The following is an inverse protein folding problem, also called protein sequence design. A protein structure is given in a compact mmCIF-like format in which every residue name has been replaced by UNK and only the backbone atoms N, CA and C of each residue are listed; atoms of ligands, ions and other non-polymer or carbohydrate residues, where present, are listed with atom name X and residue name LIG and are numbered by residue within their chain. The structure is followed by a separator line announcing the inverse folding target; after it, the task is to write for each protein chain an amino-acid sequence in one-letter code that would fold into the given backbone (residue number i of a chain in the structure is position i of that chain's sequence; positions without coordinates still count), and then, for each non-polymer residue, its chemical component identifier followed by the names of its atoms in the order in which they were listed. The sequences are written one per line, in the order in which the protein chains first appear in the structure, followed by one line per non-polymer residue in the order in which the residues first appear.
data_IF_818971522618
#
_entry.id   IF_818971522618
#
_cell.length_a   1.000
_cell.length_b   1.000
_cell.length_c   1.000
_cell.angle_alpha   90.00
_cell.angle_beta   90.00
_cell.angle_gamma   90.00
#
_symmetry.space_group_name_H-M   'P 1'
#
loop_
_entity.id
_entity.type
_entity.pdbx_description
1 polymer ?
#
# COMPACT_ATOMS: atom_id res chain seq x y z
N UNK A 1 -14.82 38.69 -32.41
CA UNK A 1 -13.48 37.99 -31.68
C UNK A 1 -13.61 36.52 -31.17
N UNK A 2 -12.52 36.03 -31.33
CA UNK A 2 -13.13 34.40 -31.32
C UNK A 2 -12.97 33.98 -29.33
N UNK A 3 -13.86 33.75 -28.70
CA UNK A 3 -13.83 33.18 -27.43
C UNK A 3 -13.06 32.95 -26.80
N UNK A 4 -13.02 33.06 -25.78
CA UNK A 4 -12.04 31.80 -24.85
C UNK A 4 -12.32 30.91 -24.54
N UNK A 5 -11.76 29.67 -25.41
CA UNK A 5 -12.43 28.23 -24.41
C UNK A 5 -11.19 27.18 -23.38
N UNK A 6 -10.54 28.38 -23.25
CA UNK A 6 -9.25 27.94 -22.66
C UNK A 6 -9.08 27.73 -21.20
N UNK A 7 -9.03 27.00 -20.36
CA UNK A 7 -8.69 27.44 -18.95
C UNK A 7 -9.71 28.17 -18.10
N UNK A 8 -10.57 27.91 -18.58
CA UNK A 8 -12.04 29.01 -18.20
C UNK A 8 -12.06 28.34 -16.39
N UNK A 9 -11.55 27.63 -15.97
CA UNK A 9 -11.30 27.08 -14.33
C UNK A 9 -10.66 26.29 -13.87
N UNK A 10 -9.65 26.74 -14.74
CA UNK A 10 -8.40 26.78 -14.12
C UNK A 10 -8.00 28.45 -13.29
N UNK A 11 -7.41 28.25 -11.94
CA UNK A 11 -6.89 29.04 -11.33
C UNK A 11 -5.55 29.97 -11.23
N UNK A 12 -5.01 28.77 -11.72
CA UNK A 12 -3.22 29.21 -11.51
C UNK A 12 -2.98 27.66 -12.09
N UNK A 13 -1.51 27.99 -12.36
CA UNK A 13 -0.56 26.96 -13.33
C UNK A 13 0.52 26.93 -12.12
N UNK A 14 1.41 26.01 -11.64
CA UNK A 14 2.57 25.97 -11.40
C UNK A 14 3.29 24.64 -11.66
N UNK A 15 4.63 24.81 -12.08
CA UNK A 15 5.54 23.95 -12.47
C UNK A 15 5.79 23.50 -10.86
N UNK A 16 5.89 22.09 -11.44
CA UNK A 16 6.58 21.20 -10.41
C UNK A 16 8.16 20.85 -10.53
N UNK A 17 8.89 20.35 -9.35
CA UNK A 17 10.15 20.11 -9.63
C UNK A 17 10.27 18.73 -10.80
N UNK A 18 11.49 18.96 -11.81
CA UNK A 18 12.08 17.59 -12.07
C UNK A 18 11.54 16.45 -11.39
N UNK A 19 11.59 15.45 -11.29
CA UNK A 19 11.89 13.62 -10.64
C UNK A 19 13.39 13.67 -10.01
N UNK A 20 13.86 14.18 -11.87
CA UNK A 20 15.44 13.96 -11.49
C UNK A 20 16.01 14.72 -10.31
N UNK A 21 15.51 16.06 -9.82
CA UNK A 21 15.83 16.67 -8.69
C UNK A 21 16.04 16.10 -7.44
N UNK A 22 15.03 15.51 -7.19
CA UNK A 22 14.78 14.67 -5.90
C UNK A 22 15.62 13.59 -6.09
N UNK A 23 15.40 12.48 -7.11
CA UNK A 23 17.22 11.55 -7.18
C UNK A 23 17.73 11.82 -7.32
N UNK A 24 18.07 12.97 -7.27
CA UNK A 24 19.80 13.30 -6.92
C UNK A 24 20.31 13.84 -5.69
N UNK A 25 19.17 14.10 -5.03
CA UNK A 25 19.25 15.02 -3.56
C UNK A 25 19.18 13.99 -2.59
N UNK A 26 17.95 12.87 -2.97
CA UNK A 26 18.13 11.64 -2.25
C UNK A 26 18.17 10.62 -3.45
N UNK A 27 19.27 10.29 -3.18
CA UNK A 27 19.82 9.33 -4.31
C UNK A 27 19.69 7.96 -3.64
N UNK A 28 18.78 6.53 -4.16
CA UNK A 28 18.84 5.51 -3.93
C UNK A 28 20.14 4.77 -3.74
N UNK A 29 20.88 4.57 -2.25
CA UNK A 29 22.12 4.22 -1.82
C UNK A 29 22.20 2.77 -2.18
N UNK A 30 23.19 2.06 -2.24
CA UNK A 30 23.51 0.28 -2.55
C UNK A 30 23.03 -0.62 -1.51
N UNK A 31 23.17 0.48 -0.16
CA UNK A 31 22.46 -0.57 0.76
C UNK A 31 20.62 -0.40 0.99
N UNK A 32 20.17 0.55 0.42
CA UNK A 32 18.40 0.91 -0.13
C UNK A 32 17.95 -0.27 -1.36
N UNK A 33 19.09 0.14 -2.24
CA UNK A 33 18.84 -0.71 -3.76
C UNK A 33 18.74 -2.33 -3.17
N UNK A 34 19.87 -2.82 -2.88
CA UNK A 34 19.75 -3.94 -2.44
C UNK A 34 18.68 -4.48 -1.49
N UNK A 35 18.06 -3.90 -0.26
CA UNK A 35 17.23 -4.65 0.36
C UNK A 35 15.80 -4.28 -0.18
N UNK A 36 15.48 -3.28 -1.50
CA UNK A 36 14.44 -2.94 -2.22
C UNK A 36 14.72 -4.32 -3.06
N UNK A 37 15.68 -4.42 -3.81
CA UNK A 37 15.37 -5.44 -4.39
C UNK A 37 15.52 -7.28 -3.85
N UNK A 38 15.66 -7.29 -2.78
CA UNK A 38 15.51 -8.18 -2.01
C UNK A 38 14.24 -8.60 -1.88
N UNK A 39 13.49 -7.39 -1.05
CA UNK A 39 11.92 -7.94 -0.51
C UNK A 39 11.53 -7.84 -1.95
N UNK A 40 11.47 -7.11 -3.61
CA UNK A 40 10.90 -7.60 -4.01
C UNK A 40 10.81 -8.81 -4.61
N UNK A 41 12.17 -9.28 -4.51
CA UNK A 41 11.97 -10.83 -4.88
C UNK A 41 11.39 -11.94 -3.59
N UNK A 42 11.68 -11.24 -2.80
CA UNK A 42 11.04 -12.44 -1.58
C UNK A 42 9.07 -12.11 -1.71
N UNK A 43 8.93 -11.09 -2.04
CA UNK A 43 7.23 -11.39 -2.23
C UNK A 43 6.65 -11.60 -3.64
N UNK A 44 7.84 -11.54 -4.64
CA UNK A 44 7.25 -12.31 -5.83
C UNK A 44 7.42 -13.56 -5.62
N UNK A 45 8.63 -14.25 -4.71
CA UNK A 45 8.46 -15.50 -3.99
C UNK A 45 7.12 -16.26 -3.26
N UNK A 46 7.11 -15.69 -2.62
CA UNK A 46 5.45 -15.79 -1.82
C UNK A 46 4.88 -15.50 -2.80
N UNK A 47 4.24 -14.70 -3.81
CA UNK A 47 3.36 -14.51 -4.77
C UNK A 47 3.15 -15.84 -5.88
N UNK A 48 4.77 -16.35 -5.98
CA UNK A 48 4.56 -17.53 -6.94
C UNK A 48 4.30 -18.89 -5.75
N UNK A 49 4.51 -18.93 -4.78
CA UNK A 49 4.68 -20.35 -3.85
C UNK A 49 5.71 -20.71 -3.80
N UNK A 50 7.09 -20.35 -3.97
CA UNK A 50 7.75 -20.85 -4.05
C UNK A 50 8.36 -20.11 -2.82
N UNK A 51 8.06 -19.56 -1.81
CA UNK A 51 8.04 -19.03 -0.19
C UNK A 51 6.86 -18.88 0.97
N UNK A 52 6.77 -19.80 1.51
CA UNK A 52 5.58 -19.58 2.53
C UNK A 52 5.41 -19.39 3.71
N UNK A 53 6.17 -18.01 3.73
CA UNK A 53 5.98 -17.04 4.18
C UNK A 53 4.62 -15.73 3.99
N UNK A 54 4.52 -14.82 5.06
CA UNK A 54 2.55 -14.38 4.72
C UNK A 54 3.81 -12.85 4.52
N UNK A 55 3.30 -12.39 3.58
CA UNK A 55 3.62 -10.05 3.08
C UNK A 55 2.49 -10.36 4.47
N UNK A 56 3.08 -9.13 5.14
CA UNK A 56 2.59 -7.96 6.27
C UNK A 56 2.77 -6.58 5.97
N UNK A 57 1.76 -5.79 5.48
CA UNK A 57 1.44 -4.63 5.28
C UNK A 57 1.19 -4.03 6.01
N UNK A 58 1.53 -3.16 7.45
CA UNK A 58 1.24 -2.60 8.08
C UNK A 58 2.00 -1.36 8.59
N UNK A 59 1.06 -0.46 8.77
CA UNK A 59 1.35 1.23 9.48
C UNK A 59 0.53 2.08 9.49
N UNK A 60 0.25 3.03 9.39
CA UNK A 60 -0.27 4.50 9.68
C UNK A 60 -1.13 4.72 8.43
N UNK A 61 -2.46 4.61 8.75
CA UNK A 61 -3.83 5.02 7.48
C UNK A 61 -3.18 5.71 6.51
N UNK A 62 -2.65 7.43 7.00
CA UNK A 62 -1.49 7.97 6.21
C UNK A 62 -0.73 8.91 7.34
N UNK A 63 0.28 9.36 7.12
CA UNK A 63 1.35 9.94 7.07
C UNK A 63 1.31 11.24 6.93
N UNK A 64 1.08 11.87 8.30
CA UNK A 64 1.24 13.37 8.23
C UNK A 64 2.44 13.96 9.26
N UNK A 65 2.85 13.14 9.82
CA UNK A 65 4.17 13.76 11.04
C UNK A 65 5.57 12.74 10.43
N UNK A 66 6.71 12.94 9.99
CA UNK A 66 7.28 12.30 9.94
C UNK A 66 8.59 11.56 10.51
N UNK A 67 8.04 12.89 11.77
CA UNK A 67 9.13 12.26 12.85
C UNK A 67 8.55 10.87 13.63
N UNK A 68 7.11 10.79 14.00
CA UNK A 68 5.93 9.77 14.39
C UNK A 68 6.71 8.62 13.24
N UNK A 69 6.61 8.61 12.31
CA UNK A 69 6.61 7.86 11.38
C UNK A 69 7.67 6.95 11.58
N UNK A 70 9.18 7.48 11.48
CA UNK A 70 11.10 7.27 11.86
C UNK A 70 10.25 6.41 12.93
N UNK A 71 9.43 6.75 14.30
CA UNK A 71 9.57 5.96 15.60
C UNK A 71 9.11 5.01 15.02
N UNK A 72 8.25 4.85 14.62
CA UNK A 72 7.25 3.98 14.41
C UNK A 72 8.10 2.83 13.48
N UNK A 73 8.91 3.42 12.48
CA UNK A 73 9.69 2.39 11.39
C UNK A 73 10.66 2.07 12.44
N UNK A 74 11.59 2.66 13.81
CA UNK A 74 12.71 1.62 14.33
C UNK A 74 11.61 0.76 15.09
N UNK A 75 10.41 0.94 15.52
CA UNK A 75 9.92 -0.73 16.30
C UNK A 75 9.59 -1.58 15.56
N UNK A 76 9.39 -0.76 14.35
CA UNK A 76 8.78 -1.67 12.96
C UNK A 76 9.88 -3.28 12.60
N UNK A 77 11.06 -2.45 12.46
CA UNK A 77 12.40 -3.14 12.17
C UNK A 77 12.45 -4.04 13.14
N UNK A 78 12.65 -3.84 14.43
CA UNK A 78 13.22 -5.26 15.24
C UNK A 78 11.95 -6.06 15.14
N UNK A 79 10.65 -6.20 15.03
CA UNK A 79 9.62 -7.34 14.64
C UNK A 79 9.96 -7.76 13.41
N UNK A 80 10.39 -6.83 12.16
CA UNK A 80 10.84 -7.44 11.02
C UNK A 80 11.76 -8.59 11.46
N UNK A 81 12.71 -8.02 12.08
CA UNK A 81 13.94 -9.13 12.31
C UNK A 81 13.66 -10.11 12.99
N UNK A 82 12.51 -10.27 14.18
CA UNK A 82 12.01 -11.10 15.18
C UNK A 82 11.14 -12.22 14.29
N UNK A 83 10.50 -11.76 13.40
CA UNK A 83 9.05 -12.82 12.49
C UNK A 83 10.10 -13.36 11.14
N UNK A 84 11.17 -12.70 10.61
CA UNK A 84 11.80 -12.85 9.44
C UNK A 84 11.65 -14.78 8.95
N UNK A 85 11.71 -15.11 9.66
CA UNK A 85 11.46 -16.37 9.42
C UNK A 85 9.47 -16.68 9.01
N UNK A 86 9.06 -15.99 9.17
CA UNK A 86 7.97 -16.48 9.40
C UNK A 86 6.89 -15.06 8.18
N UNK A 87 7.33 -13.76 8.15
CA UNK A 87 6.74 -13.11 7.83
C UNK A 87 7.63 -12.08 7.06
N UNK A 88 7.51 -11.64 5.59
CA UNK A 88 8.21 -10.59 5.07
C UNK A 88 7.27 -9.07 5.56
N UNK A 89 7.22 -8.79 6.77
CA UNK A 89 6.81 -7.41 7.02
C UNK A 89 7.51 -6.09 6.25
N UNK A 90 6.44 -5.32 5.58
CA UNK A 90 6.62 -4.11 4.70
C UNK A 90 5.82 -2.88 5.54
N UNK A 91 6.26 -1.81 5.84
CA UNK A 91 6.01 -0.40 6.32
C UNK A 91 5.03 -0.11 5.53
N UNK A 92 3.80 0.02 5.97
CA UNK A 92 2.75 1.04 5.15
C UNK A 92 3.20 2.43 5.11
N UNK A 93 3.42 2.90 3.85
CA UNK A 93 3.81 4.67 3.46
C UNK A 93 2.92 5.21 2.94
N UNK A 94 1.83 5.41 3.48
CA UNK A 94 0.96 6.16 2.36
C UNK A 94 0.52 7.34 2.88
N UNK A 95 0.70 8.21 1.64
CA UNK A 95 0.58 9.88 1.91
C UNK A 95 -0.34 10.41 1.81
N UNK A 96 -1.40 9.71 1.30
CA UNK A 96 -2.90 10.09 1.25
C UNK A 96 -4.06 9.12 1.75
N UNK A 97 -5.26 9.55 1.48
CA UNK A 97 -6.51 9.14 1.76
C UNK A 97 -7.29 9.42 1.04
N UNK A 98 -7.38 8.81 -0.38
CA UNK A 98 -8.75 9.09 -1.38
C UNK A 98 -9.81 9.45 -0.62
N UNK A 99 -10.67 10.97 -0.81
CA UNK A 99 -11.92 11.19 -0.08
C UNK A 99 -12.82 11.86 -1.02
N UNK A 100 -14.07 11.70 -0.69
CA UNK A 100 -14.87 12.14 -1.37
C UNK A 100 -15.74 13.47 -0.99
N UNK A 101 -14.95 14.07 0.50
CA UNK A 101 -15.47 14.85 0.75
C UNK A 101 -14.21 16.13 1.37
N UNK A 102 -13.94 17.35 1.44
CA UNK A 102 -13.65 18.23 2.29
C UNK A 102 -12.52 17.35 3.25
N UNK A 103 -11.27 17.83 3.40
CA UNK A 103 -10.25 17.32 4.33
C UNK A 103 -8.89 17.23 3.97
N UNK A 104 -7.86 17.17 4.51
CA UNK A 104 -6.64 17.30 4.40
C UNK A 104 -6.07 16.56 3.10
N UNK A 105 -5.54 16.88 2.26
CA UNK A 105 -5.15 16.95 1.05
C UNK A 105 -3.93 15.07 0.80
N UNK A 106 -3.16 15.01 2.24
CA UNK A 106 -2.05 14.36 2.04
C UNK A 106 -0.60 14.91 2.46
N UNK A 107 0.26 14.51 3.09
CA UNK A 107 1.71 15.16 3.35
C UNK A 107 1.93 15.23 1.33
N UNK A 108 2.09 14.74 0.57
CA UNK A 108 2.54 15.22 -0.77
C UNK A 108 1.92 16.34 -1.16
N UNK A 109 0.68 16.58 -1.07
CA UNK A 109 -0.43 17.76 -1.43
C UNK A 109 -0.23 19.01 -1.04
N UNK A 110 -0.53 18.29 0.48
CA UNK A 110 -0.42 19.43 1.33
C UNK A 110 0.41 19.64 2.49
N UNK A 111 1.69 19.24 2.85
CA UNK A 111 2.74 18.90 3.95
C UNK A 111 2.42 19.37 5.17
N UNK A 112 1.89 20.95 4.99
CA UNK A 112 2.05 21.54 6.49
C UNK A 112 0.56 22.05 7.25
N UNK A 113 -0.24 21.09 6.37
CA UNK A 113 -1.77 20.81 6.49
C UNK A 113 -2.54 22.02 7.15
N UNK A 114 -2.42 23.19 6.34
CA UNK A 114 -2.65 24.31 6.59
C UNK A 114 -3.29 24.87 4.51
N UNK A 115 -3.09 23.59 4.46
CA UNK A 115 -3.73 24.17 2.52
C UNK A 115 -3.12 25.39 1.85
N UNK A 116 -1.99 25.18 2.21
CA UNK A 116 -0.87 25.89 1.13
C UNK A 116 -0.66 25.13 0.12
N UNK A 117 -1.12 24.10 0.00
CA UNK A 117 -0.50 22.97 -1.38
C UNK A 117 0.84 22.91 -1.81
N UNK A 118 1.69 23.10 -0.86
CA UNK A 118 3.03 22.95 -1.15
C UNK A 118 3.94 21.73 -2.20
N UNK A 119 3.23 21.70 -2.56
CA UNK A 119 3.43 20.20 -3.41
C UNK A 119 5.00 19.85 -3.74
N UNK A 120 5.94 20.49 -3.99
CA UNK A 120 7.26 20.32 -4.32
C UNK A 120 7.84 20.36 -2.63
N UNK A 121 7.44 20.75 -1.69
CA UNK A 121 8.17 20.51 -0.58
C UNK A 121 6.97 19.38 0.44
N UNK A 122 6.07 18.80 0.14
CA UNK A 122 5.50 17.49 -0.31
C UNK A 122 5.98 16.28 -0.84
N UNK A 123 6.78 16.37 -1.87
CA UNK A 123 7.46 15.60 -2.48
C UNK A 123 8.75 15.09 -2.39
N UNK A 124 9.44 16.36 -1.84
CA UNK A 124 10.69 16.40 -1.09
C UNK A 124 10.55 15.69 0.20
N UNK A 125 9.68 15.91 0.79
CA UNK A 125 9.38 15.25 2.19
C UNK A 125 9.32 13.76 2.29
N UNK A 126 7.85 13.79 1.03
CA UNK A 126 7.59 12.05 1.02
C UNK A 126 8.99 11.42 0.58
N UNK A 127 9.45 12.07 0.03
CA UNK A 127 11.28 10.94 -1.07
C UNK A 127 12.07 10.50 -0.01
N UNK A 128 12.02 11.55 1.16
CA UNK A 128 13.34 11.54 1.80
C UNK A 128 12.92 10.79 3.33
N UNK A 129 11.39 10.60 3.58
CA UNK A 129 10.95 9.65 4.56
C UNK A 129 10.92 8.68 3.80
N UNK A 130 11.24 8.06 2.83
CA UNK A 130 11.14 6.82 2.25
C UNK A 130 12.50 6.07 1.91
N UNK A 131 13.64 7.41 1.92
CA UNK A 131 14.59 6.72 1.68
C UNK A 131 15.43 6.53 3.13
N UNK A 132 14.95 7.78 4.33
CA UNK A 132 15.55 7.24 5.80
C UNK A 132 14.49 5.89 6.38
N UNK A 133 13.79 5.36 5.54
CA UNK A 133 13.01 4.36 6.29
C UNK A 133 13.62 3.08 5.51
N UNK A 134 14.05 2.90 4.21
CA UNK A 134 14.84 2.20 3.90
C UNK A 134 16.04 1.93 4.18
N UNK A 135 16.80 2.99 4.44
CA UNK A 135 18.06 3.03 5.34
C UNK A 135 18.02 2.40 6.37
N UNK A 136 16.68 1.99 7.48
CA UNK A 136 16.89 1.60 8.73
C UNK A 136 16.54 -0.50 8.24
N UNK A 137 16.69 -0.63 6.83
CA UNK A 137 16.20 -1.84 6.67
C UNK A 137 14.86 -2.20 6.52
N UNK A 138 14.35 -1.39 6.83
CA UNK A 138 12.66 -1.70 6.21
C UNK A 138 12.29 -1.33 5.15
N UNK A 139 11.65 -1.99 4.57
CA UNK A 139 11.17 -2.00 3.22
C UNK A 139 9.62 -0.98 3.44
N UNK A 140 9.08 -0.54 2.47
CA UNK A 140 7.86 0.53 2.34
C UNK A 140 7.67 0.18 1.01
N UNK A 141 5.72 0.30 1.66
CA UNK A 141 4.69 0.05 1.13
C UNK A 141 4.05 1.25 0.61
N UNK A 142 3.51 1.58 -0.65
CA UNK A 142 2.49 2.76 -0.56
C UNK A 142 1.40 2.42 -1.58
N UNK A 143 0.38 3.53 -1.78
CA UNK A 143 -0.36 3.67 -2.67
C UNK A 143 -0.17 4.59 -4.18
N UNK A 144 -0.86 4.37 -5.24
CA UNK A 144 -0.79 5.03 -6.53
C UNK A 144 -1.40 5.81 -6.69
N UNK A 145 -1.94 7.24 -6.74
CA UNK A 145 -3.32 7.59 -7.02
C UNK A 145 -3.30 8.35 -7.91
N UNK A 146 -1.78 8.39 -8.66
CA UNK A 146 -1.64 8.99 -9.61
C UNK A 146 -0.64 8.97 -10.46
N UNK A 147 -0.45 9.16 -12.45
CA UNK A 147 0.61 8.69 -12.87
C UNK A 147 2.15 9.61 -13.03
N UNK A 148 2.29 10.25 -12.46
CA UNK A 148 3.09 11.48 -12.26
C UNK A 148 3.77 11.01 -10.77
N UNK A 149 3.25 10.98 -9.80
CA UNK A 149 4.01 10.90 -8.21
C UNK A 149 4.77 9.61 -8.31
N UNK A 150 4.42 8.88 -9.08
CA UNK A 150 5.56 7.32 -9.32
C UNK A 150 6.94 7.47 -9.67
N UNK A 151 6.72 8.80 -10.49
CA UNK A 151 8.37 9.21 -11.09
C UNK A 151 8.94 9.74 -10.14
N UNK A 152 8.80 9.86 -8.70
CA UNK A 152 9.08 10.62 -8.24
C UNK A 152 10.05 9.89 -6.77
N UNK A 153 9.38 8.46 -6.46
CA UNK A 153 9.16 7.63 -5.40
C UNK A 153 9.43 6.24 -5.63
N UNK A 154 8.96 5.76 -6.71
CA UNK A 154 8.43 4.18 -6.92
C UNK A 154 10.10 3.32 -6.45
N UNK A 155 11.30 4.40 -7.35
CA UNK A 155 12.69 3.79 -7.04
C UNK A 155 12.91 3.40 -5.43
N UNK A 156 12.02 3.75 -4.72
CA UNK A 156 12.19 3.45 -3.06
C UNK A 156 10.59 2.55 -2.64
N UNK A 157 9.87 1.96 -3.22
CA UNK A 157 8.81 1.24 -2.81
C UNK A 157 9.09 -0.20 -3.25
N UNK A 158 8.78 -0.94 -2.77
CA UNK A 158 9.09 -2.64 -2.41
C UNK A 158 7.80 -2.89 -2.71
N UNK A 159 6.50 -2.63 -2.74
CA UNK A 159 5.01 -3.04 -2.51
C UNK A 159 4.20 -1.77 -2.91
N UNK A 160 3.59 -1.87 -4.03
CA UNK A 160 2.56 -1.07 -4.77
C UNK A 160 0.79 -1.66 -4.45
N UNK A 161 -0.08 -0.30 -4.34
CA UNK A 161 -1.42 -0.84 -4.00
C UNK A 161 -1.94 0.30 -5.09
N UNK A 162 -3.28 -0.59 -5.97
CA UNK A 162 -4.33 0.07 -5.95
C UNK A 162 -5.51 0.29 -5.88
N UNK A 163 -6.18 1.81 -5.40
CA UNK A 163 -7.20 1.63 -4.29
C UNK A 163 -8.61 0.91 -5.00
N UNK A 164 -9.75 0.57 -4.03
CA UNK A 164 -10.84 0.01 -4.66
C UNK A 164 -11.62 1.15 -5.66
N UNK A 165 -11.29 2.19 -5.83
CA UNK A 165 -12.00 3.55 -6.28
C UNK A 165 -10.77 3.55 -7.70
N UNK A 166 -9.87 3.20 -7.74
CA UNK A 166 -9.17 3.01 -9.39
C UNK A 166 -8.67 1.59 -9.44
N UNK A 167 -9.05 0.65 -9.08
CA UNK A 167 -9.19 -0.70 -9.18
C UNK A 167 -9.72 -0.56 -10.89
N UNK A 168 -10.52 0.39 -10.72
CA UNK A 168 -11.64 -0.60 -11.88
C UNK A 168 -10.60 0.47 -13.24
N UNK A 169 -10.34 2.13 -12.99
CA UNK A 169 -9.55 2.82 -14.06
C UNK A 169 -8.51 2.30 -14.73
N UNK A 170 -8.70 2.51 -16.15
CA UNK A 170 -7.79 1.61 -17.17
C UNK A 170 -6.28 2.23 -16.97
N UNK A 171 -6.62 4.15 -16.75
CA UNK A 171 -4.80 4.09 -16.82
C UNK A 171 -3.76 3.71 -15.50
N UNK A 172 -4.81 2.98 -14.15
CA UNK A 172 -3.91 2.81 -13.06
C UNK A 172 -4.02 1.26 -12.95
N UNK A 173 -4.34 0.32 -13.88
CA UNK A 173 -4.21 -0.67 -14.81
C UNK A 173 -2.94 -0.61 -15.46
N UNK A 174 -2.74 0.10 -16.76
CA UNK A 174 -1.91 0.32 -17.10
C UNK A 174 -0.42 1.05 -16.11
N UNK A 175 -0.61 1.96 -15.74
CA UNK A 175 0.08 2.32 -14.16
C UNK A 175 0.91 1.25 -13.85
N UNK A 176 0.08 -0.16 -13.56
CA UNK A 176 0.77 -0.70 -12.61
C UNK A 176 1.31 -1.90 -13.52
N UNK A 177 1.27 -1.97 -14.56
CA UNK A 177 1.71 -2.90 -15.85
C UNK A 177 3.55 -2.47 -15.75
N UNK A 178 3.76 -1.26 -15.85
CA UNK A 178 5.07 -0.52 -15.43
C UNK A 178 5.68 -0.54 -14.39
N UNK A 179 4.81 -0.68 -12.85
CA UNK A 179 5.34 -0.76 -11.59
C UNK A 179 6.59 -1.63 -11.63
N UNK A 180 7.75 -1.26 -10.93
CA UNK A 180 8.89 -2.47 -10.79
C UNK A 180 8.15 -2.67 -9.45
N UNK A 181 7.77 -3.24 -8.80
CA UNK A 181 7.34 -3.80 -7.63
C UNK A 181 5.79 -4.64 -7.61
N UNK A 182 5.48 -5.32 -6.94
CA UNK A 182 4.55 -6.32 -6.88
C UNK A 182 3.42 -5.24 -6.51
N UNK A 183 2.04 -5.52 -7.50
CA UNK A 183 1.34 -4.77 -6.90
C UNK A 183 -0.30 -5.41 -6.35
N UNK A 184 -0.76 -5.01 -5.72
CA UNK A 184 -2.26 -5.37 -4.62
C UNK A 184 -3.28 -4.50 -5.15
N UNK A 185 -4.78 -5.05 -5.79
CA UNK A 185 -5.22 -4.50 -6.54
C UNK A 185 -6.75 -4.40 -5.58
N UNK A 186 -7.30 -3.90 -4.55
CA UNK A 186 -8.18 -4.02 -4.00
C UNK A 186 -9.59 -4.19 -4.58
N UNK A 187 -10.59 -5.14 -4.17
CA UNK A 187 -11.80 -4.86 -4.66
C UNK A 187 -12.66 -4.07 -4.68
N UNK A 188 -13.88 -4.26 -5.32
CA UNK A 188 -14.58 -2.72 -5.43
C UNK A 188 -15.29 -2.43 -3.97
N UNK A 189 -15.81 -1.24 -4.29
CA UNK A 189 -16.35 -0.91 -2.78
C UNK A 189 -17.58 -1.05 -2.20
N UNK A 190 -18.12 -1.61 -3.15
CA UNK A 190 -19.37 -2.97 -3.10
C UNK A 190 -18.84 -4.50 -2.81
N UNK A 191 -18.14 -4.92 -2.77
CA UNK A 191 -17.45 -5.98 -2.29
C UNK A 191 -16.50 -6.75 -3.90
N UNK A 192 -17.08 -6.16 -5.77
CA UNK A 192 -16.94 -6.92 -6.26
C UNK A 192 -15.38 -7.23 -6.39
N UNK A 193 -14.55 -8.88 -6.62
CA UNK A 193 -13.89 -9.03 -6.57
C UNK A 193 -13.41 -9.01 -8.18
N UNK A 194 -14.31 -9.09 -9.26
CA UNK A 194 -14.71 -9.51 -10.82
C UNK A 194 -13.59 -8.11 -11.26
N UNK A 195 -13.72 -6.65 -11.01
CA UNK A 195 -12.55 -6.19 -11.18
C UNK A 195 -11.13 -6.05 -10.98
N UNK A 196 -10.91 -6.43 -9.52
CA UNK A 196 -9.53 -6.65 -9.14
C UNK A 196 -8.97 -7.74 -10.20
N UNK A 197 -10.09 -8.73 -10.25
CA UNK A 197 -9.48 -10.37 -11.10
C UNK A 197 -8.81 -9.87 -12.70
N UNK A 198 -10.17 -8.11 -13.45
CA UNK A 198 -9.66 -7.83 -14.68
C UNK A 198 -8.81 -7.20 -14.41
N UNK A 199 -7.81 -6.41 -13.75
CA UNK A 199 -7.32 -5.70 -13.52
C UNK A 199 -5.79 -5.95 -13.26
N UNK A 200 -5.72 -7.19 -12.59
CA UNK A 200 -4.91 -8.52 -12.58
C UNK A 200 -4.24 -8.64 -14.00
N UNK A 201 -5.37 -9.02 -14.57
CA UNK A 201 -5.06 -9.77 -16.27
C UNK A 201 -4.58 -8.50 -16.96
N UNK A 202 -5.30 -7.65 -16.68
CA UNK A 202 -4.58 -5.99 -17.54
C UNK A 202 -3.31 -5.59 -17.63
N UNK A 203 -3.06 -6.10 -16.13
CA UNK A 203 -1.58 -5.19 -15.17
C UNK A 203 -0.81 -6.37 -15.99
N UNK A 204 -0.88 -7.43 -16.25
CA UNK A 204 -0.23 -8.40 -16.60
C UNK A 204 0.24 -8.10 -18.33
N UNK A 205 -0.17 -7.39 -19.05
CA UNK A 205 0.56 -7.22 -20.18
C UNK A 205 0.67 -6.03 -20.38
N UNK A 206 1.76 -5.78 -21.90
CA UNK A 206 1.97 -4.45 -22.37
C UNK A 206 1.00 -3.36 -22.42
N UNK A 207 1.47 -2.00 -22.32
CA UNK A 207 0.37 -0.95 -22.50
C UNK A 207 1.27 0.52 -23.07
N UNK A 208 0.76 1.41 -23.23
CA UNK A 208 1.20 2.24 -23.51
C UNK A 208 0.33 3.35 -22.86
N UNK A 209 1.05 4.21 -21.69
CA UNK A 209 0.03 5.77 -21.24
C UNK A 209 0.98 6.83 -21.10
N UNK A 210 -0.07 8.09 -20.82
CA UNK A 210 0.58 9.14 -21.01
C UNK A 210 1.47 9.66 -19.01
N UNK A 211 2.67 9.78 -19.00
CA UNK A 211 2.83 10.20 -17.43
C UNK A 211 4.08 11.36 -17.74
N UNK A 212 5.46 11.39 -17.12
CA UNK A 212 6.44 12.11 -17.34
C UNK A 212 7.94 11.36 -17.28
N UNK A 213 8.34 12.27 -18.19
CA UNK A 213 9.64 11.74 -17.99
C UNK A 213 10.94 12.32 -16.53
N UNK A 214 11.90 11.32 -16.06
CA UNK A 214 12.28 12.20 -15.18
C UNK A 214 12.97 13.74 -14.83
N UNK A 215 12.96 13.82 -16.76
CA UNK A 215 13.49 15.45 -16.95
C UNK A 215 12.19 16.29 -16.37
N UNK A 216 11.11 15.62 -15.94
CA UNK A 216 9.64 16.65 -15.99
C UNK A 216 8.96 16.99 -17.52
N UNK A 217 9.13 16.90 -18.43
CA UNK A 217 8.89 16.73 -19.68
C UNK A 217 7.84 15.50 -20.24
N UNK A 218 6.48 16.00 -20.30
CA UNK A 218 5.17 14.89 -20.99
C UNK A 218 6.18 13.42 -21.78
N UNK A 219 5.46 12.50 -21.26
CA UNK A 219 6.47 11.45 -22.27
C UNK A 219 5.10 10.45 -22.59
N UNK A 220 5.46 9.48 -23.37
CA UNK A 220 4.48 8.29 -23.93
C UNK A 220 5.34 6.84 -22.85
N UNK A 221 4.90 6.29 -22.15
CA UNK A 221 5.42 5.06 -21.15
C UNK A 221 4.94 3.94 -22.10
N UNK A 222 6.03 3.18 -22.37
CA UNK A 222 5.78 1.63 -22.77
C UNK A 222 6.06 0.68 -21.53
N UNK A 223 5.17 -0.15 -21.38
CA UNK A 223 5.60 -1.28 -20.48
C UNK A 223 5.59 -2.41 -20.58
N UNK A 224 6.22 -3.66 -20.16
CA UNK A 224 6.05 -5.08 -20.44
C UNK A 224 5.10 -5.84 -19.90
N UNK A 225 4.60 -5.20 -18.65
CA UNK A 225 3.96 -6.19 -17.90
C UNK A 225 4.11 -6.28 -16.51
N UNK A 226 3.17 -6.53 -15.85
CA UNK A 226 3.80 -7.04 -13.95
C UNK A 226 2.87 -8.13 -14.20
N UNK A 227 4.07 -9.00 -14.23
CA UNK A 227 3.27 -10.74 -13.55
C UNK A 227 3.09 -10.63 -11.65
N UNK A 228 3.59 -9.85 -10.90
CA UNK A 228 3.25 -9.84 -9.55
C UNK A 228 2.51 -9.07 -9.12
N UNK A 229 1.55 -9.07 -9.53
CA UNK A 229 -0.29 -8.65 -9.54
C UNK A 229 -0.94 -9.46 -8.58
N UNK A 230 -2.03 -9.13 -7.32
CA UNK A 230 -2.55 -9.92 -6.67
C UNK A 230 -4.10 -9.28 -5.96
N UNK A 231 -4.76 -10.15 -5.59
CA UNK A 231 -6.01 -9.43 -5.21
C UNK A 231 -5.36 -8.74 -3.77
N UNK A 232 -6.45 -7.78 -3.14
CA UNK A 232 -6.64 -7.25 -1.90
C UNK A 232 -8.16 -7.77 -1.52
N UNK A 233 -8.32 -8.38 -0.93
CA UNK A 233 -10.23 -8.80 -0.31
C UNK A 233 -10.05 -7.26 0.70
N UNK A 234 -10.94 -6.75 0.73
CA UNK A 234 -11.03 -5.59 2.05
C UNK A 234 -12.23 -5.25 2.60
N UNK A 235 -13.09 -5.94 2.47
CA UNK A 235 -14.80 -5.91 2.10
C UNK A 235 -15.58 -4.98 1.30
N UNK A 236 -16.65 -5.24 1.44
CA UNK A 236 -17.78 -4.30 0.29
C UNK A 236 -18.73 -3.93 1.75
N UNK A 237 -20.13 -4.40 0.60
CA UNK A 237 -21.37 -4.21 1.78
C UNK A 237 -21.18 -4.66 3.17
N UNK A 238 -20.93 -6.28 3.60
CA UNK A 238 -19.93 -6.75 4.35
C UNK A 238 -18.76 -7.23 4.57
N UNK A 239 -18.30 -7.72 5.08
CA UNK A 239 -16.59 -7.97 5.22
C UNK A 239 -16.56 -9.23 4.48
N UNK A 240 -15.48 -9.52 4.07
CA UNK A 240 -15.40 -10.93 2.86
C UNK A 240 -13.81 -11.17 3.38
N UNK A 241 -13.24 -11.31 4.97
CA UNK A 241 -12.16 -11.80 5.15
C UNK A 241 -12.44 -13.66 5.84
N UNK A 242 -13.62 -14.19 5.66
CA UNK A 242 -13.46 -15.28 6.12
C UNK A 242 -13.55 -16.54 5.39
N UNK A 243 -13.44 -18.01 5.74
CA UNK A 243 -13.28 -18.44 4.81
C UNK A 243 -14.49 -18.71 3.57
N UNK A 244 -15.40 -18.99 3.72
CA UNK A 244 -16.36 -18.87 3.14
C UNK A 244 -15.72 -17.71 1.35
N UNK A 245 -15.86 -16.57 1.83
CA UNK A 245 -15.88 -15.32 0.81
C UNK A 245 -14.22 -15.58 0.26
N UNK A 246 -13.23 -15.90 0.66
CA UNK A 246 -11.78 -16.55 0.66
C UNK A 246 -11.77 -17.65 -0.65
N UNK A 247 -12.54 -18.61 -0.27
CA UNK A 247 -13.17 -19.87 -1.32
C UNK A 247 -13.58 -18.97 -2.53
N UNK A 248 -14.86 -18.27 -2.46
CA UNK A 248 -15.36 -17.42 -3.50
C UNK A 248 -14.71 -16.69 -4.31
N UNK A 249 -13.84 -15.75 -3.80
CA UNK A 249 -12.43 -14.97 -4.42
C UNK A 249 -11.65 -15.98 -5.19
N UNK A 250 -11.50 -17.21 -4.37
CA UNK A 250 -10.14 -18.03 -5.53
C UNK A 250 -11.39 -18.78 -6.19
N UNK A 251 -12.03 -18.99 -6.27
CA UNK A 251 -13.01 -19.40 -7.53
C UNK A 251 -13.09 -18.74 -8.77
N UNK A 252 -13.29 -17.58 -8.63
CA UNK A 252 -13.23 -16.41 -9.53
C UNK A 252 -11.86 -16.21 -10.05
N UNK A 253 -10.88 -16.10 -9.17
CA UNK A 253 -9.51 -15.94 -9.23
C UNK A 253 -9.25 -16.80 -10.50
N UNK A 254 -9.53 -18.40 -10.15
CA UNK A 254 -9.04 -19.72 -11.06
C UNK A 254 -9.84 -19.74 -12.34
N UNK A 255 -10.93 -19.00 -11.74
CA UNK A 255 -12.21 -19.19 -13.08
C UNK A 255 -11.29 -18.39 -14.33
N UNK A 256 -10.56 -17.30 -13.67
CA UNK A 256 -9.29 -16.30 -14.99
C UNK A 256 -8.50 -17.10 -15.70
N UNK A 257 -7.87 -18.11 -14.83
CA UNK A 257 -6.65 -18.88 -15.31
C UNK A 257 -5.18 -18.20 -14.75
N UNK A 258 -6.18 -17.41 -13.74
CA UNK A 258 -4.76 -16.86 -12.67
C UNK A 258 -4.37 -17.85 -10.79
N UNK A 259 -3.36 -17.73 -10.31
CA UNK A 259 -2.95 -18.61 -9.54
C UNK A 259 -4.04 -17.87 -8.66
N UNK A 260 -4.83 -18.11 -7.72
CA UNK A 260 -6.06 -18.28 -6.81
C UNK A 260 -4.92 -18.17 -5.41
N UNK A 261 -4.25 -16.70 -5.00
CA UNK A 261 -3.41 -15.86 -4.36
C UNK A 261 -3.96 -14.46 -3.81
N UNK A 262 -4.36 -14.40 -2.95
CA UNK A 262 -4.74 -13.19 -2.20
C UNK A 262 -4.43 -12.59 -1.00
N UNK A 263 -4.55 -11.58 -0.80
CA UNK A 263 -4.13 -10.42 0.37
C UNK A 263 -5.35 -10.34 1.11
N UNK A 264 -5.87 -10.04 2.49
CA UNK A 264 -6.81 -9.50 3.40
C UNK A 264 -6.51 -8.37 3.93
N UNK A 265 -6.98 -7.47 3.97
CA UNK A 265 -7.10 -6.46 4.56
C UNK A 265 -8.20 -6.10 5.50
N UNK A 266 -7.55 -5.87 7.07
CA UNK A 266 -8.00 -6.34 8.40
C UNK A 266 -8.85 -5.41 8.45
N UNK A 267 -8.37 -3.94 8.31
CA UNK A 267 -9.46 -2.30 8.15
C UNK A 267 -10.54 -2.73 7.37
N UNK A 268 -10.94 -1.60 7.24
CA UNK A 268 -12.03 -0.87 6.21
C UNK A 268 -13.12 -1.30 6.17
N UNK A 269 -13.63 -2.00 5.23
CA UNK A 269 -14.73 -2.84 5.29
C UNK A 269 -14.90 -3.82 5.99
N UNK A 270 -13.74 -4.81 6.08
CA UNK A 270 -13.45 -5.64 6.64
C UNK A 270 -13.69 -5.63 8.35
N UNK A 271 -13.50 -4.59 8.52
CA UNK A 271 -13.46 -4.15 10.13
C UNK A 271 -14.66 -3.33 10.46
N UNK A 272 -15.30 -3.37 9.33
CA UNK A 272 -16.72 -2.65 9.81
C UNK A 272 -16.16 -1.30 10.51
N UNK A 273 -15.02 -0.60 9.80
CA UNK A 273 -14.59 1.19 10.01
C UNK A 273 -14.27 0.72 11.29
N UNK A 274 -14.34 0.00 11.99
CA UNK A 274 -13.50 -0.32 13.85
C UNK A 274 -12.31 -0.74 13.94
N UNK A 275 -11.31 -0.10 14.57
CA UNK A 275 -9.79 0.23 14.21
C UNK A 275 -9.66 -1.64 14.91
N UNK A 276 -10.63 -1.63 16.45
CA UNK A 276 -10.27 -2.59 17.26
C UNK A 276 -10.87 -4.10 16.84
N UNK A 277 -11.64 -4.31 15.77
CA UNK A 277 -11.72 -5.11 14.71
C UNK A 277 -11.21 -5.59 14.18
N UNK A 278 -9.99 -4.95 13.78
CA UNK A 278 -8.69 -5.52 12.83
C UNK A 278 -7.94 -6.80 14.03
N UNK A 279 -8.54 -7.10 14.63
CA UNK A 279 -7.51 -8.31 15.97
C UNK A 279 -8.43 -9.50 15.62
N UNK A 280 -10.09 -9.32 15.60
CA UNK A 280 -10.69 -10.35 15.20
C UNK A 280 -10.30 -10.81 13.98
N UNK A 281 -10.11 -9.85 12.89
CA UNK A 281 -10.19 -10.28 11.55
C UNK A 281 -8.96 -10.80 11.47
N UNK A 282 -7.60 -10.63 11.98
CA UNK A 282 -6.49 -11.48 11.52
C UNK A 282 -6.09 -12.59 12.65
N UNK A 283 -7.25 -12.63 13.95
CA UNK A 283 -6.92 -13.74 14.46
C UNK A 283 -8.23 -15.02 13.34
N UNK A 284 -9.03 -14.67 12.85
CA UNK A 284 -9.54 -15.37 11.68
C UNK A 284 -8.70 -15.97 10.85
N UNK A 285 -8.04 -15.12 10.09
CA UNK A 285 -6.90 -14.94 9.10
C UNK A 285 -6.12 -16.40 9.28
N UNK A 286 -5.29 -15.80 10.48
CA UNK A 286 -4.58 -16.74 11.50
C UNK A 286 -5.51 -18.46 11.66
N UNK A 287 -6.40 -18.10 11.87
CA UNK A 287 -6.77 -19.81 11.92
C UNK A 287 -7.05 -20.70 10.43
N UNK A 288 -7.60 -19.88 9.46
CA UNK A 288 -7.64 -20.72 8.31
C UNK A 288 -6.14 -20.77 7.75
N UNK A 289 -4.84 -19.80 7.43
CA UNK A 289 -3.93 -20.21 7.86
C UNK A 289 -3.12 -21.32 8.17
N UNK A 290 -3.37 -21.44 9.93
CA UNK A 290 -3.23 -22.33 10.21
C UNK A 290 -3.68 -24.05 10.23
N UNK A 291 -4.62 -23.77 9.29
CA UNK A 291 -5.84 -24.94 9.00
C UNK A 291 -4.95 -25.72 7.55
N UNK A 292 -4.39 -24.99 7.19
CA UNK A 292 -3.88 -25.26 5.64
C UNK A 292 -4.04 -24.21 4.96
N UNK A 293 -4.74 -23.31 4.79
CA UNK A 293 -5.11 -22.76 3.64
C UNK A 293 -3.35 -21.92 3.23
N UNK A 294 -3.07 -22.42 2.12
CA UNK A 294 -2.20 -21.72 1.55
C UNK A 294 -2.29 -20.23 -0.30
N UNK A 295 -3.71 -20.28 0.12
CA UNK A 295 -4.45 -19.10 -0.59
C UNK A 295 -4.17 -17.54 -0.32
N UNK A 296 -3.65 -17.69 1.35
CA UNK A 296 -4.02 -16.82 1.89
C UNK A 296 -2.19 -16.28 2.10
N UNK A 297 -1.79 -15.04 1.13
CA UNK A 297 -0.50 -14.68 0.85
C UNK A 297 -0.05 -13.50 1.45
N UNK A 298 -1.01 -12.62 1.95
CA UNK A 298 -0.69 -11.68 3.01
C UNK A 298 -2.01 -10.91 3.70
N UNK A 299 -1.77 -10.11 4.35
CA UNK A 299 -2.27 -9.55 5.10
C UNK A 299 -1.79 -7.67 5.35
N UNK A 300 -2.81 -6.83 5.78
CA UNK A 300 -3.27 -5.50 5.93
C UNK A 300 -3.08 -5.02 6.63
N UNK A 301 -2.70 -4.42 7.58
CA UNK A 301 -3.21 -4.01 8.92
C UNK A 301 -2.81 -1.74 8.66
N UNK A 302 -4.16 -1.60 9.41
CA UNK A 302 -3.76 -0.02 9.80
C UNK A 302 -3.23 0.02 11.52
N UNK A 303 -2.03 0.43 11.26
CA UNK A 303 -1.74 0.28 13.18
C UNK A 303 -0.33 1.40 13.03
N UNK A 304 -0.37 2.17 14.21
CA UNK A 304 0.62 2.97 14.61
C UNK A 304 0.47 3.15 16.31
N UNK A 305 1.44 4.33 16.47
CA UNK A 305 2.29 4.00 18.00
C UNK A 305 0.67 4.13 18.78
N UNK A 306 0.12 5.24 18.89
CA UNK A 306 -1.23 5.37 19.65
C UNK A 306 -2.03 4.56 18.30
N UNK A 307 -3.09 4.15 19.37
CA UNK A 307 -4.66 3.89 18.50
C UNK A 307 -5.76 5.27 18.64
N UNK A 308 -6.97 4.71 17.91
CA UNK A 308 -8.01 5.41 17.37
C UNK A 308 -7.20 6.45 16.27
N UNK A 309 -8.18 7.21 16.39
CA UNK A 309 -7.47 8.47 15.28
C UNK A 309 -8.03 10.31 16.09
N UNK A 310 -7.84 10.76 15.80
CA UNK A 310 -7.54 12.25 16.20
C UNK A 310 -8.53 13.24 14.34
N UNK A 311 -9.19 14.50 15.00
CA UNK A 311 -9.74 15.02 14.06
C UNK A 311 -8.59 16.36 13.75
N UNK A 312 -8.58 16.85 12.30
CA UNK A 312 -7.72 18.00 12.26
C UNK A 312 -8.19 19.18 11.85
N UNK A 313 -8.06 20.10 12.09
CA UNK A 313 -8.81 21.17 11.42
C UNK A 313 -7.62 22.10 10.72
N UNK A 314 -7.53 22.45 9.72
CA UNK A 314 -6.80 22.73 8.55
C UNK A 314 -6.21 24.19 9.50
N UNK A 315 -4.97 23.87 9.01
CA UNK A 315 -3.97 24.98 10.30
C UNK A 315 -3.41 24.71 11.20
N UNK A 316 -4.09 23.76 11.57
CA UNK A 316 -3.60 22.99 12.86
C UNK A 316 -2.44 23.00 13.03
N UNK A 317 -1.50 23.44 13.61
CA UNK A 317 0.62 22.58 13.25
C UNK A 317 0.52 20.90 14.11
N UNK A 318 1.20 20.13 13.28
CA UNK A 318 1.46 18.53 13.60
C UNK A 318 2.01 18.78 14.95
N UNK A 319 2.67 19.92 15.60
CA UNK A 319 3.07 19.94 16.82
C UNK A 319 1.96 19.89 17.92
N UNK A 320 0.65 20.43 17.80
CA UNK A 320 -0.64 20.20 18.45
C UNK A 320 -1.68 19.77 18.57
N UNK A 321 -1.33 18.36 17.32
CA UNK A 321 -1.98 17.20 17.28
C UNK A 321 -1.02 15.82 18.27
N UNK A 322 -2.04 15.23 18.56
CA UNK A 322 -1.37 13.92 19.48
C UNK A 322 -0.33 13.32 18.70
N UNK A 323 0.63 13.00 19.01
CA UNK A 323 1.76 12.42 18.94
C UNK A 323 1.31 10.82 18.34
N UNK A 324 1.65 10.63 16.84
CA UNK A 324 1.82 8.99 16.88
C UNK A 324 0.29 8.37 16.60
N UNK A 325 -0.65 9.38 16.43
CA UNK A 325 -1.82 9.03 16.52
C UNK A 325 -2.67 9.60 14.82
N UNK A 326 -3.24 8.80 14.22
CA UNK A 326 -3.94 8.99 13.04
C UNK A 326 -4.87 10.25 12.88
N UNK A 327 -4.40 10.37 11.51
CA UNK A 327 -5.58 12.19 11.37
C UNK A 327 -6.39 11.25 10.02
N UNK A 328 -6.38 10.29 9.86
CA UNK A 328 -7.33 9.65 8.55
C UNK A 328 -8.15 8.73 9.38
N UNK A 329 -8.53 7.30 8.77
CA UNK A 329 -9.22 6.28 9.67
C UNK A 329 -8.28 5.58 10.90
N UNK A 330 -9.00 5.43 11.90
CA UNK A 330 -8.40 4.84 13.51
C UNK A 330 -7.27 3.84 12.92
N UNK A 331 -6.65 3.68 13.86
CA UNK A 331 -5.50 2.28 13.66
C UNK A 331 -5.58 1.64 14.91
N UNK A 332 -5.17 0.64 15.21
CA UNK A 332 -4.90 0.21 16.38
C UNK A 332 -3.52 0.05 16.92
N UNK A 333 -3.24 0.54 18.26
CA UNK A 333 -2.08 1.07 18.62
C UNK A 333 -0.85 -0.57 19.03
N UNK A 334 0.14 0.54 19.02
CA UNK A 334 1.69 -0.12 19.19
C UNK A 334 1.62 -2.04 19.60
N UNK A 335 0.77 -2.03 20.50
CA UNK A 335 0.90 -3.03 21.63
C UNK A 335 0.06 -4.42 21.16
N UNK A 336 -1.25 -3.87 20.28
CA UNK A 336 -2.12 -4.73 19.97
C UNK A 336 -1.43 -5.26 17.73
N UNK A 337 -0.54 -4.49 17.23
CA UNK A 337 0.39 -4.96 16.45
C UNK A 337 1.47 -5.62 16.62
N UNK A 338 2.01 -5.64 17.90
CA UNK A 338 3.25 -6.72 18.02
C UNK A 338 2.06 -8.21 18.34
N UNK A 339 0.97 -7.80 18.65
CA UNK A 339 0.10 -9.43 19.17
C UNK A 339 -0.44 -9.65 17.67
N UNK A 340 -0.61 -8.95 17.12
CA UNK A 340 -1.23 -9.68 15.72
C UNK A 340 0.32 -9.40 14.94
N UNK A 341 0.95 -9.56 14.86
CA UNK A 341 2.58 -10.20 14.40
C UNK A 341 3.00 -11.44 14.83
N UNK A 342 2.76 -11.89 16.16
CA UNK A 342 2.49 -12.84 16.97
C UNK A 342 1.72 -13.77 16.57
N UNK A 343 0.96 -13.48 16.09
CA UNK A 343 -0.78 -14.47 15.90
C UNK A 343 -0.18 -14.71 14.52
N UNK A 344 0.43 -14.05 13.56
CA UNK A 344 0.28 -14.63 12.14
C UNK A 344 1.65 -15.23 11.94
N UNK A 345 2.57 -14.57 12.89
CA UNK A 345 3.75 -15.51 12.48
C UNK A 345 3.56 -17.01 13.03
N UNK A 346 2.95 -17.09 14.32
CA UNK A 346 2.34 -18.49 14.89
C UNK A 346 1.51 -19.04 13.73
N UNK A 347 0.80 -18.37 13.30
CA UNK A 347 -0.53 -19.12 12.19
C UNK A 347 0.78 -19.50 11.05
N UNK A 348 1.82 -19.18 10.54
CA UNK A 348 2.21 -19.38 9.34
C UNK A 348 3.31 -20.99 9.80
N UNK A 349 4.09 -20.64 11.41
CA UNK A 349 4.37 -22.03 11.83
C UNK A 349 3.71 -23.14 11.80
N UNK A 350 2.25 -22.86 12.39
CA UNK A 350 1.01 -24.47 12.20
C UNK A 350 1.19 -24.35 11.10
N UNK A 351 0.82 -23.66 10.18
CA UNK A 351 0.64 -24.04 8.63
C UNK A 351 2.09 -24.81 7.82
N UNK A 352 3.02 -24.61 8.44
CA UNK A 352 3.86 -25.84 7.94
C UNK A 352 3.97 -27.23 9.00
N UNK A 353 3.17 -27.28 9.57
CA UNK A 353 3.05 -28.67 9.69
C UNK A 353 1.49 -29.67 9.49
N UNK A 354 1.15 -28.49 8.82
CA UNK A 354 -0.26 -29.48 7.95
C UNK A 354 0.54 -30.52 6.89
N UNK A 355 0.14 -31.66 7.14
CA UNK A 355 0.90 -32.22 5.61
C UNK A 355 -0.06 -31.66 4.53
N UNK A 356 1.02 -31.51 3.45
CA UNK A 356 0.97 -30.71 2.38
C UNK A 356 -0.31 -32.05 1.86
N UNK A 357 -1.10 -31.18 1.28
CA UNK A 357 -2.32 -31.99 0.34
C UNK A 357 -1.44 -32.17 -0.90
N UNK A 358 -0.63 -33.26 -1.42
CA UNK A 358 -0.19 -32.73 -2.69
C UNK A 358 -1.42 -32.80 -3.44
N UNK A 359 -0.73 -31.91 -4.21
CA UNK A 359 -1.60 -31.76 -5.32
C UNK A 359 -0.73 -32.19 -6.42
#
# INVERSE_FOLDING_TARGET
MPKNTDDLRIRELKELTPPAHLIREFPCSDTVSELIYQSRNAMHRILHGMDDRLIVIIGPCSIHDTKAAMDYARRLVEQRERFKNELEIVMRVYFEKPRTTVGWKGLINDPYMDGSFKINDGLRTARELLMNINELGLPAGTEYLDMISPQYIADLVSWGAIGARTTESQVHRELASGLSCPVGFKNGTDGNVKIAVDAIKAASQPHHFLSVTKGGHSAIVSTAGNEDCHIILRGGKAPNYDAASVQEACDAIAKSGLAARLMIDASHANSSKKHENQIPVCEDIARQMAAGDNRIVGVMVESHINAGRQDHVQGTPVSDLAYGQSVTDACIGWDDSVKVLETLADAVRKRRLVPGSGN
#
